data_IF_404611080778
#
_entry.id   IF_404611080778
#
_cell.length_a   1.000
_cell.length_b   1.000
_cell.length_c   1.000
_cell.angle_alpha   90.00
_cell.angle_beta   90.00
_cell.angle_gamma   90.00
#
_symmetry.space_group_name_H-M   'P 1'
#
loop_
_entity.id
_entity.type
_entity.pdbx_description
1 polymer ?
#
# COMPACT_ATOMS: atom_id res chain seq x y z
N UNK A 1 -1.34 -13.84 -12.27
CA UNK A 1 -1.12 -12.42 -11.67
C UNK A 1 -0.36 -11.35 -12.17
N UNK A 2 -0.90 -10.39 -12.10
CA UNK A 2 -0.71 -9.06 -13.03
C UNK A 2 0.28 -8.69 -12.29
N UNK A 3 1.35 -7.88 -13.12
CA UNK A 3 2.30 -6.87 -12.79
C UNK A 3 1.28 -5.73 -12.10
N UNK A 4 1.86 -5.50 -10.88
CA UNK A 4 1.45 -3.70 -10.44
C UNK A 4 0.07 -3.93 -9.70
N UNK A 5 -0.14 -5.30 -8.93
CA UNK A 5 -1.58 -6.05 -8.38
C UNK A 5 -1.32 -6.17 -6.98
N UNK A 6 -2.53 -5.90 -6.81
CA UNK A 6 -2.89 -5.96 -4.97
C UNK A 6 -4.21 -6.79 -4.98
N UNK A 7 -3.90 -8.02 -3.99
CA UNK A 7 -5.11 -9.19 -3.59
C UNK A 7 -5.30 -9.60 -2.57
N UNK A 8 -6.74 -9.68 -2.68
CA UNK A 8 -7.42 -10.09 -0.72
C UNK A 8 -6.56 -11.71 -1.03
N UNK A 9 -7.30 -12.31 0.55
CA UNK A 9 -6.92 -13.35 0.37
C UNK A 9 -7.61 -14.61 -0.60
N UNK A 10 -8.46 -14.18 -1.07
CA UNK A 10 -9.53 -14.81 -2.03
C UNK A 10 -8.91 -14.64 -3.72
N UNK A 11 -7.69 -13.97 -3.62
CA UNK A 11 -6.96 -14.01 -4.95
C UNK A 11 -7.78 -12.74 -5.60
N UNK A 12 -8.38 -12.64 -5.75
CA UNK A 12 -8.93 -10.83 -6.34
C UNK A 12 -8.29 -10.08 -6.17
N UNK A 13 -7.98 -9.51 -7.53
CA UNK A 13 -7.85 -8.14 -7.85
C UNK A 13 -8.28 -7.31 -7.20
N UNK A 14 -7.89 -6.49 -6.60
CA UNK A 14 -8.48 -5.27 -5.30
C UNK A 14 -7.84 -3.66 -5.87
N UNK A 15 -6.64 -3.83 -6.00
CA UNK A 15 -6.19 -2.87 -6.69
C UNK A 15 -4.99 -2.67 -7.63
N UNK A 16 -4.34 -1.77 -7.20
CA UNK A 16 -2.96 -1.62 -8.73
C UNK A 16 -2.61 -0.32 -8.48
N UNK A 17 -0.96 -0.49 -8.91
CA UNK A 17 -0.54 0.77 -9.13
C UNK A 17 0.46 1.19 -10.00
N UNK A 18 0.27 2.45 -10.75
CA UNK A 18 0.38 2.72 -11.75
C UNK A 18 1.17 4.12 -12.07
N UNK A 19 1.98 4.34 -12.21
CA UNK A 19 3.02 5.83 -12.60
C UNK A 19 2.93 6.30 -11.06
N UNK A 20 3.38 5.71 -10.59
CA UNK A 20 3.43 6.32 -9.02
C UNK A 20 1.68 6.78 -8.28
N UNK A 21 1.12 5.95 -8.65
CA UNK A 21 -0.41 5.97 -8.15
C UNK A 21 -0.68 4.67 -7.63
N UNK A 22 -1.37 4.89 -6.77
CA UNK A 22 -2.50 3.82 -6.19
C UNK A 22 -4.18 3.86 -6.44
N UNK A 23 -4.18 2.55 -6.95
CA UNK A 23 -5.62 2.68 -7.60
C UNK A 23 -6.77 1.49 -6.60
N UNK A 24 -7.88 1.24 -6.61
CA UNK A 24 -8.53 0.52 -6.57
C UNK A 24 -8.69 -0.36 -8.13
N UNK A 25 -9.40 -1.43 -8.09
CA UNK A 25 -9.61 -2.47 -9.00
C UNK A 25 -10.25 -3.37 -8.57
N UNK A 26 -11.38 -4.03 -9.37
CA UNK A 26 -12.53 -2.93 -9.93
C UNK A 26 -13.63 -2.02 -8.84
N UNK A 27 -13.73 -0.57 -9.38
CA UNK A 27 -13.56 0.43 -10.38
C UNK A 27 -12.38 0.75 -10.08
N UNK A 28 -11.67 1.65 -10.93
CA UNK A 28 -10.76 2.73 -10.86
C UNK A 28 -10.28 3.80 -10.06
N UNK A 29 -10.42 3.80 -9.08
CA UNK A 29 -10.73 4.85 -8.19
C UNK A 29 -9.37 4.99 -7.21
N UNK A 30 -9.35 6.39 -7.87
CA UNK A 30 -7.25 7.16 -6.91
C UNK A 30 -7.42 6.82 -5.76
N UNK A 31 -6.70 6.33 -4.77
CA UNK A 31 -6.59 6.00 -3.57
C UNK A 31 -5.45 7.03 -2.98
N UNK A 32 -4.55 7.58 -3.79
CA UNK A 32 -3.51 8.26 -3.53
C UNK A 32 -2.34 7.88 -4.13
N UNK A 33 -0.97 8.11 -3.95
CA UNK A 33 0.28 8.06 -4.22
C UNK A 33 1.30 8.16 -3.29
N UNK A 34 2.35 7.30 -3.81
CA UNK A 34 3.93 7.62 -3.21
C UNK A 34 4.76 8.52 -4.24
N UNK A 35 5.40 9.23 -3.49
CA UNK A 35 6.39 10.05 -4.25
C UNK A 35 7.82 9.50 -3.75
N UNK A 36 8.43 9.13 -5.19
CA UNK A 36 9.95 8.17 -4.65
C UNK A 36 11.07 9.32 -5.39
N UNK A 37 10.34 10.63 -5.80
CA UNK A 37 10.95 11.99 -6.61
C UNK A 37 11.69 13.17 -5.49
N UNK A 38 10.42 13.18 -4.65
CA UNK A 38 10.24 14.50 -3.70
C UNK A 38 10.43 13.87 -2.39
N UNK A 39 10.49 13.26 -1.33
CA UNK A 39 10.50 12.38 -0.32
C UNK A 39 10.26 10.66 -0.09
N UNK A 40 11.50 10.29 -0.68
CA UNK A 40 11.07 8.27 -1.14
C UNK A 40 11.35 7.73 0.77
N UNK A 41 10.24 6.98 0.55
CA UNK A 41 9.73 6.64 1.97
C UNK A 41 8.28 7.21 2.72
N UNK A 42 7.80 8.27 2.03
CA UNK A 42 6.42 8.59 2.30
C UNK A 42 5.22 8.09 0.95
N UNK A 43 4.07 8.07 1.92
CA UNK A 43 2.46 7.73 0.84
C UNK A 43 1.91 8.77 1.39
N UNK A 44 1.45 9.71 0.55
CA UNK A 44 0.67 10.67 0.17
C UNK A 44 -0.90 11.10 -0.19
N UNK A 45 -1.84 11.15 0.55
CA UNK A 45 -3.39 11.13 0.18
C UNK A 45 -3.38 12.08 -1.02
N UNK A 46 -5.05 11.86 -1.42
CA UNK A 46 -5.17 12.45 -2.83
C UNK A 46 -5.09 14.01 -2.72
N UNK A 47 -5.03 14.41 -1.50
CA UNK A 47 -4.64 15.84 -1.09
C UNK A 47 -3.11 16.46 -1.14
N UNK A 48 -2.50 15.30 -1.49
CA UNK A 48 -0.63 15.61 -1.33
C UNK A 48 -0.26 15.46 0.13
N UNK A 49 -0.82 15.48 0.96
CA UNK A 49 -0.91 15.55 2.70
C UNK A 49 0.06 14.12 2.65
N UNK A 50 1.17 14.21 3.44
CA UNK A 50 1.78 12.81 4.02
C UNK A 50 1.22 11.95 4.92
N UNK A 51 0.62 11.10 4.70
CA UNK A 51 -0.15 10.10 5.68
C UNK A 51 0.83 9.05 6.62
N UNK A 52 1.47 8.37 6.24
CA UNK A 52 2.53 7.41 6.19
C UNK A 52 3.77 7.53 5.95
N UNK A 53 4.60 6.40 6.42
CA UNK A 53 5.36 6.05 6.47
C UNK A 53 6.34 4.97 6.03
N UNK A 54 7.09 4.74 5.08
CA UNK A 54 7.69 3.36 5.18
C UNK A 54 8.96 2.88 5.26
N UNK A 55 9.52 2.56 5.57
CA UNK A 55 10.87 1.59 5.35
C UNK A 55 11.69 0.19 5.79
N UNK A 56 12.39 0.00 4.73
CA UNK A 56 12.48 -1.42 5.16
C UNK A 56 11.58 -2.55 5.07
N UNK A 57 10.32 -2.91 4.73
CA UNK A 57 9.15 -3.89 5.13
C UNK A 57 7.83 -3.54 6.25
N UNK A 58 8.47 -2.21 6.60
CA UNK A 58 7.13 -1.73 7.34
C UNK A 58 6.36 -0.57 7.13
N UNK A 59 5.38 -0.14 7.62
CA UNK A 59 4.50 1.22 7.06
C UNK A 59 4.21 1.88 8.98
N UNK A 60 4.14 2.93 9.06
CA UNK A 60 3.73 3.20 10.40
C UNK A 60 3.31 4.71 9.43
N UNK A 61 2.14 5.03 10.77
CA UNK A 61 1.79 6.57 10.28
C UNK A 61 2.68 7.28 10.79
N UNK A 62 2.18 9.11 11.19
CA UNK A 62 3.57 10.16 11.23
C UNK A 62 3.62 10.13 12.49
N UNK A 63 3.16 9.06 13.58
CA UNK A 63 3.43 9.44 14.65
C UNK A 63 4.26 8.20 15.04
N UNK A 64 4.50 7.82 14.58
CA UNK A 64 5.21 6.09 14.46
C UNK A 64 4.46 4.92 15.12
N UNK A 65 3.57 4.78 14.92
CA UNK A 65 2.57 4.21 15.36
C UNK A 65 2.33 2.64 13.97
N UNK A 66 2.44 1.52 13.90
CA UNK A 66 2.43 0.70 13.24
C UNK A 66 1.20 0.49 12.60
N UNK A 67 0.92 0.35 11.31
CA UNK A 67 0.19 0.11 10.62
C UNK A 67 0.02 -1.14 10.25
N UNK A 68 1.01 -1.76 9.26
CA UNK A 68 1.58 -2.64 8.69
C UNK A 68 2.66 -3.30 8.17
N UNK A 69 2.69 -4.27 7.59
CA UNK A 69 4.01 -4.45 7.36
C UNK A 69 4.20 -5.65 5.98
N UNK A 70 5.31 -5.31 5.23
CA UNK A 70 4.81 -6.46 3.57
C UNK A 70 6.34 -7.06 3.61
N UNK A 71 6.32 -8.28 3.63
CA UNK A 71 7.26 -9.00 3.19
C UNK A 71 6.94 -10.92 2.36
N UNK A 72 7.93 -10.80 1.53
CA UNK A 72 7.58 -11.82 0.55
C UNK A 72 6.61 -11.64 -0.41
N UNK A 73 6.27 -11.07 -0.48
CA UNK A 73 4.91 -10.43 -1.62
C UNK A 73 3.55 -10.75 -0.65
N UNK A 74 4.04 -10.90 0.51
CA UNK A 74 2.71 -11.09 1.40
C UNK A 74 2.47 -9.67 2.61
N UNK A 75 1.16 -9.25 2.45
CA UNK A 75 0.67 -8.38 3.00
C UNK A 75 0.36 -8.74 4.69
N UNK A 76 1.22 -8.28 5.72
CA UNK A 76 0.45 -8.53 7.33
C UNK A 76 0.16 -6.82 7.78
N UNK A 77 -0.87 -7.41 8.74
CA UNK A 77 -1.56 -6.24 9.79
C UNK A 77 -1.40 -6.97 11.01
N UNK A 78 -1.48 -6.70 12.12
CA UNK A 78 -1.19 -7.47 13.28
C UNK A 78 -0.40 -8.89 13.23
N UNK A 79 0.50 -9.22 12.67
CA UNK A 79 1.11 -10.17 12.46
C UNK A 79 -0.37 -11.43 11.60
N UNK A 80 -1.11 -11.11 11.19
CA UNK A 80 -1.76 -12.06 9.95
C UNK A 80 -1.96 -11.60 8.71
N UNK A 81 -1.88 -12.30 8.08
CA UNK A 81 -2.02 -12.09 6.38
C UNK A 81 -2.86 -11.75 5.80
N UNK A 82 -3.33 -10.50 5.35
CA UNK A 82 -4.45 -9.70 5.28
C UNK A 82 -4.73 -9.84 3.66
N UNK A 83 -3.42 -10.17 2.43
CA UNK A 83 -3.37 -10.55 1.43
C UNK A 83 -1.78 -10.04 0.45
N UNK A 84 -1.72 -10.09 -0.66
CA UNK A 84 -0.09 -10.19 -1.17
C UNK A 84 -0.34 -9.09 -2.26
N UNK A 85 0.63 -8.99 -3.18
CA UNK A 85 1.29 -8.19 -3.93
C UNK A 85 2.11 -8.56 -5.04
N UNK A 86 2.18 -8.30 -5.94
CA UNK A 86 3.46 -8.41 -7.21
C UNK A 86 3.60 -7.14 -7.93
N UNK A 87 4.88 -6.33 -6.69
CA UNK A 87 4.79 -5.05 -7.47
C UNK A 87 6.02 -4.47 -6.54
N UNK A 88 6.43 -3.07 -6.82
CA UNK A 88 7.73 -2.56 -6.04
C UNK A 88 7.13 -2.76 -4.12
N UNK A 89 8.05 -2.85 -3.42
CA UNK A 89 8.14 -2.33 -1.67
C UNK A 89 7.06 -1.28 -1.73
N UNK A 90 7.58 0.10 -2.69
CA UNK A 90 6.11 1.32 -2.09
C UNK A 90 4.83 1.30 -2.37
N UNK A 91 4.58 -0.48 -3.55
CA UNK A 91 3.39 -0.12 -4.06
C UNK A 91 2.61 -1.06 -2.95
N UNK A 92 3.70 -2.31 -2.15
CA UNK A 92 3.06 -2.78 -1.39
C UNK A 92 2.74 -1.87 -0.04
N UNK A 93 4.15 -0.97 0.30
CA UNK A 93 3.60 0.15 0.96
C UNK A 93 2.11 0.79 1.23
N UNK A 94 1.50 1.43 0.26
CA UNK A 94 0.79 2.14 -0.39
C UNK A 94 -0.52 1.04 -0.30
N UNK A 95 -0.54 -0.28 -0.57
CA UNK A 95 -1.82 -0.87 -0.33
C UNK A 95 -2.41 -1.65 1.34
N UNK A 96 -0.74 -1.32 2.31
CA UNK A 96 -0.95 -1.56 3.35
C UNK A 96 -1.81 -0.04 3.91
N UNK A 97 -1.56 0.93 3.46
CA UNK A 97 -2.38 2.17 3.99
C UNK A 97 -3.34 2.12 3.91
N UNK A 98 -3.86 1.96 1.96
CA UNK A 98 -5.30 2.13 1.31
C UNK A 98 -6.14 1.18 1.47
N UNK A 99 -5.66 -0.09 1.38
CA UNK A 99 -6.73 -1.43 1.78
C UNK A 99 -6.69 -1.64 2.34
N UNK A 100 -5.61 -2.25 3.21
CA UNK A 100 -5.33 -2.77 4.54
C UNK A 100 -5.65 -2.44 5.79
N UNK A 101 -5.03 -1.11 6.16
CA UNK A 101 -4.79 -0.49 7.17
C UNK A 101 -5.74 1.07 7.60
N UNK A 102 -7.05 0.20 6.58
CA UNK A 102 -8.34 1.43 7.69
C UNK A 102 -9.14 0.25 8.22
N UNK A 103 -8.86 1.06 9.63
CA UNK A 103 -9.83 0.45 10.60
C UNK A 103 -11.26 0.98 9.96
N UNK A 104 -12.34 0.24 9.62
CA UNK A 104 -13.57 1.15 9.06
C UNK A 104 -14.52 1.63 10.11
#
# INVERSE_FOLDING_TARGET
>A
MDMNTFYDLDENAIGMFSCGVAWTKPERVRLGSYDIHIDPGYIYNNENEKIAVFDAGVVSDLKGNLIGEYRDRFIYINNEVVGSYIASDHAAAASVVFLFGKEW
#
